data_IF_328603341702
#
_entry.id   IF_328603341702
#
_cell.length_a   1.000
_cell.length_b   1.000
_cell.length_c   1.000
_cell.angle_alpha   90.00
_cell.angle_beta   90.00
_cell.angle_gamma   90.00
#
_symmetry.space_group_name_H-M   'P 1'
#
loop_
_entity.id
_entity.type
_entity.pdbx_description
1 polymer ?
#
# COMPACT_ATOMS: atom_id res chain seq x y z
N UNK A 1 43.37 -13.04 33.68
CA UNK A 1 42.36 -12.30 32.89
C UNK A 1 42.77 -10.97 32.92
N UNK A 2 43.59 -10.15 31.96
CA UNK A 2 43.70 -8.55 32.30
C UNK A 2 42.49 -7.63 32.25
N UNK A 3 42.75 -6.72 33.44
CA UNK A 3 41.54 -5.60 33.65
C UNK A 3 40.85 -5.15 32.61
N UNK A 4 41.40 -5.16 31.33
CA UNK A 4 40.92 -4.97 29.95
C UNK A 4 40.51 -5.72 29.64
N UNK A 5 40.27 -7.24 29.65
CA UNK A 5 39.25 -8.39 28.81
C UNK A 5 38.29 -8.20 29.54
N UNK A 6 38.43 -8.05 31.35
CA UNK A 6 37.00 -7.54 32.30
C UNK A 6 35.80 -6.65 31.94
N UNK A 7 37.23 -5.45 31.62
CA UNK A 7 35.99 -4.34 30.76
C UNK A 7 35.40 -4.53 29.37
N UNK A 8 36.12 -5.02 28.66
CA UNK A 8 35.64 -5.35 27.23
C UNK A 8 34.49 -6.14 27.46
N UNK A 9 34.14 -7.46 28.63
CA UNK A 9 33.48 -8.38 28.59
C UNK A 9 32.36 -7.76 29.33
N UNK A 10 32.35 -6.75 30.74
CA UNK A 10 31.30 -6.31 30.89
C UNK A 10 30.81 -5.25 29.75
N UNK A 11 31.42 -4.26 29.34
CA UNK A 11 31.02 -3.11 28.43
C UNK A 11 29.87 -4.15 27.18
N UNK A 12 30.93 -5.22 26.77
CA UNK A 12 30.31 -5.90 25.35
C UNK A 12 28.18 -6.46 25.94
N UNK A 13 28.65 -6.93 27.37
CA UNK A 13 26.99 -8.01 27.90
C UNK A 13 26.53 -6.26 28.14
N UNK A 14 26.49 -5.24 28.70
CA UNK A 14 25.98 -3.95 28.97
C UNK A 14 25.25 -3.70 27.69
N UNK A 15 26.11 -3.65 26.39
CA UNK A 15 25.61 -3.61 25.25
C UNK A 15 24.82 -4.43 25.03
N UNK A 16 24.90 -5.55 24.92
CA UNK A 16 23.97 -6.88 24.86
C UNK A 16 22.52 -6.79 25.59
N UNK A 17 22.76 -6.40 26.64
CA UNK A 17 21.45 -5.72 27.58
C UNK A 17 20.60 -4.64 26.87
N UNK A 18 21.55 -3.67 26.88
CA UNK A 18 20.45 -2.47 26.06
C UNK A 18 20.01 -2.73 25.34
N UNK A 19 21.06 -3.37 24.38
CA UNK A 19 20.13 -3.63 22.91
C UNK A 19 18.68 -4.44 23.08
N UNK A 20 19.28 -5.39 23.73
CA UNK A 20 18.28 -6.68 24.27
C UNK A 20 16.64 -5.71 24.54
N UNK A 21 16.93 -4.98 25.52
CA UNK A 21 16.22 -3.93 26.19
C UNK A 21 14.96 -2.91 24.80
N UNK A 22 16.13 -2.36 24.39
CA UNK A 22 15.75 -1.13 23.33
C UNK A 22 14.87 -2.25 22.40
N UNK A 23 15.33 -3.64 21.52
CA UNK A 23 14.42 -4.53 20.31
C UNK A 23 13.61 -5.09 21.24
N UNK A 24 13.09 -5.37 22.54
CA UNK A 24 12.04 -6.21 22.94
C UNK A 24 10.86 -5.30 23.95
N UNK A 25 11.49 -4.40 24.22
CA UNK A 25 10.60 -3.35 24.58
C UNK A 25 10.07 -1.84 23.38
N UNK A 26 8.74 -1.11 24.05
CA UNK A 26 8.31 -0.04 23.91
C UNK A 26 9.93 0.90 23.28
N UNK A 27 10.89 1.33 23.98
CA UNK A 27 11.98 1.92 23.11
C UNK A 27 12.31 1.55 21.78
N UNK A 28 12.17 -0.09 21.38
CA UNK A 28 12.38 -0.33 19.80
C UNK A 28 11.36 0.37 19.17
N UNK A 29 10.32 0.21 19.63
CA UNK A 29 8.58 0.72 18.43
C UNK A 29 8.80 2.43 18.04
N UNK A 30 10.05 3.33 18.57
CA UNK A 30 10.29 3.97 18.56
C UNK A 30 11.38 4.67 17.75
N UNK A 31 12.65 3.87 18.32
CA UNK A 31 14.15 4.48 17.39
C UNK A 31 13.82 3.47 15.88
N UNK A 32 13.46 2.05 16.09
CA UNK A 32 12.89 1.53 14.63
C UNK A 32 12.72 2.63 12.94
N UNK A 33 11.36 2.55 13.04
CA UNK A 33 10.71 3.50 12.85
C UNK A 33 11.93 4.71 12.04
N UNK A 34 12.38 5.17 13.00
CA UNK A 34 12.97 7.00 12.93
C UNK A 34 14.31 6.19 12.09
N UNK A 35 15.01 4.93 12.86
CA UNK A 35 16.05 4.41 11.99
C UNK A 35 15.58 4.31 10.44
N UNK A 36 14.70 3.19 10.16
CA UNK A 36 14.35 3.21 8.93
C UNK A 36 14.04 4.32 8.03
N UNK A 37 13.45 5.52 8.54
CA UNK A 37 12.86 6.64 7.52
C UNK A 37 14.12 6.84 6.99
N UNK A 38 15.08 7.46 8.48
CA UNK A 38 16.82 7.90 7.99
C UNK A 38 17.17 6.90 6.37
N UNK A 39 17.16 5.77 7.20
CA UNK A 39 17.90 4.96 5.99
C UNK A 39 17.37 5.27 4.37
N UNK A 40 15.76 5.28 4.51
CA UNK A 40 15.35 5.93 2.61
C UNK A 40 15.92 7.10 2.45
N UNK A 41 16.05 8.06 3.22
CA UNK A 41 16.29 9.05 2.92
C UNK A 41 17.83 9.71 2.30
N UNK A 42 18.70 8.40 3.22
CA UNK A 42 20.23 8.35 3.08
C UNK A 42 20.41 7.33 1.87
N UNK A 43 19.70 6.36 1.78
CA UNK A 43 19.22 5.82 0.51
C UNK A 43 18.96 6.01 -0.98
N UNK A 44 18.26 6.86 -1.17
CA UNK A 44 17.79 7.96 -2.14
C UNK A 44 18.96 8.76 -2.60
N UNK A 45 19.72 9.54 -1.84
CA UNK A 45 20.74 10.43 -1.92
C UNK A 45 21.88 9.64 -3.01
N UNK A 46 22.17 8.45 -1.97
CA UNK A 46 23.39 7.33 -2.46
C UNK A 46 23.32 6.53 -3.77
N UNK A 47 22.10 5.95 -3.77
CA UNK A 47 21.63 5.13 -4.63
C UNK A 47 20.30 5.02 -4.38
N UNK A 48 19.78 5.44 -5.76
CA UNK A 48 17.97 5.62 -5.59
C UNK A 48 17.49 4.31 -6.54
N UNK A 49 17.08 3.73 -5.47
CA UNK A 49 16.34 2.19 -6.67
C UNK A 49 15.41 2.64 -7.57
N UNK A 50 15.91 1.48 -8.43
CA UNK A 50 14.63 1.05 -9.66
C UNK A 50 13.16 1.51 -9.02
N UNK A 51 12.41 2.07 -10.13
CA UNK A 51 10.71 2.22 -9.77
C UNK A 51 10.77 0.77 -10.81
N UNK A 52 9.77 -0.09 -10.33
CA UNK A 52 9.04 -0.69 -11.20
C UNK A 52 8.23 -0.70 -12.29
N UNK A 53 8.55 -1.08 -13.41
CA UNK A 53 7.38 -0.21 -14.97
C UNK A 53 6.70 -1.09 -14.86
N UNK A 54 6.52 -2.28 -13.81
CA UNK A 54 5.20 -3.06 -14.07
C UNK A 54 3.82 -2.50 -13.73
N UNK A 55 3.86 -1.55 -12.70
CA UNK A 55 2.80 -1.03 -12.24
C UNK A 55 3.03 0.54 -12.56
N UNK A 56 1.90 1.01 -12.72
CA UNK A 56 1.69 2.61 -13.37
C UNK A 56 0.24 2.87 -12.15
N UNK A 57 0.13 4.16 -11.80
CA UNK A 57 -0.59 4.63 -11.44
C UNK A 57 -1.61 5.51 -12.67
N UNK A 58 -3.23 5.56 -12.60
CA UNK A 58 -3.99 6.87 -12.77
C UNK A 58 -5.05 7.31 -11.27
N UNK A 59 -4.47 8.55 -11.75
CA UNK A 59 -4.45 9.22 -10.19
C UNK A 59 -6.17 9.97 -10.79
N UNK A 60 -7.42 10.20 -9.85
CA UNK A 60 -8.28 10.88 -9.33
C UNK A 60 -7.73 12.18 -9.00
N UNK A 61 -7.70 13.08 -9.69
CA UNK A 61 -6.63 14.30 -9.39
C UNK A 61 -7.43 15.68 -9.48
N UNK A 62 -7.30 16.47 -9.07
CA UNK A 62 -8.46 17.79 -9.72
C UNK A 62 -8.35 18.38 -10.89
N UNK A 63 -7.26 18.10 -11.70
CA UNK A 63 -7.14 18.49 -13.16
C UNK A 63 -8.87 17.31 -13.59
N UNK A 64 -8.83 16.21 -13.51
CA UNK A 64 -9.76 15.12 -13.65
C UNK A 64 -11.38 15.87 -13.22
N UNK A 65 -11.27 16.25 -11.76
CA UNK A 65 -12.48 16.60 -11.91
C UNK A 65 -12.93 17.61 -12.55
N UNK A 66 -12.10 18.43 -12.66
CA UNK A 66 -12.22 19.98 -13.46
C UNK A 66 -12.82 19.97 -15.08
N UNK A 67 -11.87 18.64 -15.39
CA UNK A 67 -12.27 18.52 -17.15
C UNK A 67 -13.42 17.42 -17.11
N UNK A 68 -13.89 16.85 -16.33
CA UNK A 68 -14.75 15.70 -16.28
C UNK A 68 -16.22 16.71 -16.13
N UNK A 69 -15.97 17.68 -15.74
CA UNK A 69 -16.66 18.54 -15.02
C UNK A 69 -17.59 17.99 -13.66
N UNK A 70 -17.27 16.98 -12.37
CA UNK A 70 -17.32 16.32 -11.58
C UNK A 70 -17.15 17.12 -10.14
N UNK A 71 -18.04 17.47 -9.41
CA UNK A 71 -17.60 18.51 -8.40
C UNK A 71 -16.36 17.29 -7.64
N UNK A 72 -15.89 17.65 -6.44
CA UNK A 72 -14.48 17.00 -5.77
C UNK A 72 -15.79 16.50 -4.68
N UNK A 73 -16.48 16.66 -4.26
CA UNK A 73 -17.59 16.38 -3.37
C UNK A 73 -18.30 14.98 -3.55
N UNK A 74 -18.29 14.47 -5.27
CA UNK A 74 -19.52 13.83 -5.09
C UNK A 74 -18.42 12.50 -6.01
N UNK A 75 -19.47 11.26 -6.12
CA UNK A 75 -18.97 10.33 -5.97
C UNK A 75 -18.66 9.96 -7.60
N UNK A 76 -17.90 9.31 -8.59
CA UNK A 76 -17.74 9.49 -9.96
C UNK A 76 -18.66 8.98 -10.75
N UNK A 77 -19.48 9.31 -11.56
CA UNK A 77 -20.25 8.15 -12.18
C UNK A 77 -20.04 6.84 -12.65
N UNK A 78 -20.67 5.91 -12.93
CA UNK A 78 -19.91 4.95 -13.25
C UNK A 78 -19.66 4.34 -14.69
N UNK A 79 -19.99 5.18 -15.61
CA UNK A 79 -19.44 5.39 -17.22
C UNK A 79 -18.13 5.78 -17.41
N UNK A 80 -17.83 7.01 -16.35
CA UNK A 80 -16.81 7.20 -16.52
C UNK A 80 -15.24 6.15 -16.63
N UNK A 81 -15.61 5.31 -15.68
CA UNK A 81 -15.44 4.00 -14.88
C UNK A 81 -15.41 2.84 -16.27
N UNK A 82 -16.91 2.62 -16.52
CA UNK A 82 -16.74 1.87 -17.96
C UNK A 82 -15.61 2.55 -18.83
N UNK A 83 -16.04 3.30 -19.14
CA UNK A 83 -14.87 4.05 -20.48
C UNK A 83 -13.66 3.76 -20.61
N UNK A 84 -12.82 4.30 -19.07
CA UNK A 84 -11.72 3.73 -19.02
C UNK A 84 -10.92 2.41 -18.54
N UNK A 85 -12.23 1.37 -18.04
CA UNK A 85 -11.95 -0.20 -18.13
C UNK A 85 -11.72 -0.57 -19.47
N UNK A 86 -12.61 -0.02 -20.40
CA UNK A 86 -13.03 -0.59 -22.01
C UNK A 86 -11.23 0.08 -22.55
N UNK A 87 -11.01 1.13 -22.50
CA UNK A 87 -9.51 1.55 -22.80
C UNK A 87 -8.97 1.04 -22.21
N UNK A 88 -8.29 0.51 -20.91
CA UNK A 88 -6.95 -0.10 -20.35
C UNK A 88 -7.03 -1.56 -20.94
N UNK A 89 -8.38 -2.08 -21.45
CA UNK A 89 -8.72 -3.77 -21.93
C UNK A 89 -8.37 -3.33 -23.61
N UNK A 90 -8.45 -2.35 -24.48
CA UNK A 90 -8.11 -2.60 -25.71
C UNK A 90 -6.77 -2.16 -26.12
N UNK A 91 -5.78 -1.34 -24.66
CA UNK A 91 -4.73 -1.29 -24.70
C UNK A 91 -3.89 -2.49 -24.33
N UNK A 92 -4.37 -3.53 -23.93
CA UNK A 92 -3.61 -4.74 -23.28
C UNK A 92 -3.10 -4.47 -21.99
N UNK A 93 -3.77 -3.63 -20.88
CA UNK A 93 -3.58 -3.78 -20.01
C UNK A 93 -3.80 -5.32 -19.23
N UNK A 94 -3.15 -5.89 -18.10
CA UNK A 94 -3.04 -7.09 -17.38
C UNK A 94 -4.10 -7.16 -16.62
N UNK A 95 -4.44 -5.83 -15.95
CA UNK A 95 -5.32 -6.08 -14.78
C UNK A 95 -5.35 -4.46 -14.46
N UNK A 96 -6.61 -3.92 -14.00
CA UNK A 96 -6.97 -2.99 -13.50
C UNK A 96 -7.53 -2.90 -11.82
N UNK A 97 -7.10 -2.21 -11.01
CA UNK A 97 -7.34 -2.02 -9.26
C UNK A 97 -7.68 -0.68 -9.10
N UNK A 98 -8.93 -0.89 -8.64
CA UNK A 98 -9.50 0.08 -8.21
C UNK A 98 -9.46 0.11 -6.66
N UNK A 99 -8.32 1.27 -6.29
CA UNK A 99 -8.57 1.57 -4.69
C UNK A 99 -9.85 2.95 -4.18
N UNK A 100 -10.83 2.06 -4.91
CA UNK A 100 -11.87 3.00 -4.59
C UNK A 100 -13.63 1.66 -4.21
N UNK A 101 -14.08 2.56 -3.63
CA UNK A 101 -15.10 1.14 -3.06
C UNK A 101 -16.48 1.53 -3.44
N UNK A 102 -16.66 0.59 -4.28
CA UNK A 102 -17.87 0.29 -4.98
C UNK A 102 -19.02 -0.13 -4.42
N UNK A 103 -18.76 0.04 -2.93
CA UNK A 103 -20.36 -0.25 -2.26
C UNK A 103 -22.09 -0.58 -2.64
N UNK A 104 -22.37 0.24 -2.82
CA UNK A 104 -23.90 0.59 -3.40
C UNK A 104 -24.24 0.85 -4.60
N UNK A 105 -25.14 0.64 -5.47
CA UNK A 105 -25.61 0.85 -6.39
C UNK A 105 -25.63 2.03 -6.99
N UNK A 106 -25.47 2.57 -8.32
CA UNK A 106 -25.29 4.22 -8.36
C UNK A 106 -27.50 4.61 -8.58
N UNK A 107 -27.28 5.87 -8.73
CA UNK A 107 -28.86 6.35 -9.00
C UNK A 107 -28.79 6.24 -10.31
N UNK A 108 -28.19 5.60 -11.48
CA UNK A 108 -28.08 5.05 -12.77
C UNK A 108 -27.91 3.88 -12.80
N UNK A 109 -28.75 3.05 -13.09
CA UNK A 109 -28.62 1.73 -13.28
C UNK A 109 -27.92 1.01 -14.25
N UNK A 110 -28.38 1.64 -15.34
CA UNK A 110 -27.90 1.31 -17.08
C UNK A 110 -25.80 2.02 -16.71
N UNK A 111 -25.49 3.01 -16.22
CA UNK A 111 -24.19 2.95 -15.78
C UNK A 111 -23.80 2.27 -15.28
N UNK A 112 -24.43 1.28 -14.10
CA UNK A 112 -23.63 0.58 -12.98
C UNK A 112 -23.60 -1.20 -14.38
N UNK A 113 -24.63 -1.46 -15.22
CA UNK A 113 -24.89 -2.91 -15.85
C UNK A 113 -23.41 -2.46 -17.28
N UNK A 114 -23.42 -1.11 -17.37
CA UNK A 114 -22.05 -0.74 -18.38
C UNK A 114 -20.80 -0.82 -17.71
N UNK A 115 -20.89 -0.52 -16.47
CA UNK A 115 -18.98 -0.91 -15.89
C UNK A 115 -19.57 -2.77 -15.32
N UNK A 116 -20.36 -3.01 -14.94
CA UNK A 116 -19.94 -4.68 -14.66
C UNK A 116 -19.94 -5.46 -16.01
N UNK A 117 -20.22 -4.34 -17.48
CA UNK A 117 -19.96 -5.15 -18.52
C UNK A 117 -18.40 -5.06 -18.85
N UNK A 118 -18.10 -3.59 -18.82
CA UNK A 118 -16.78 -3.53 -18.92
C UNK A 118 -15.70 -4.03 -17.88
N UNK A 119 -16.01 -4.67 -17.27
CA UNK A 119 -15.27 -5.22 -15.82
C UNK A 119 -14.79 -6.67 -16.17
N UNK A 120 -15.82 -7.67 -17.15
CA UNK A 120 -15.59 -8.41 -17.36
C UNK A 120 -14.81 -8.44 -18.54
N UNK A 121 -14.14 -7.58 -19.24
CA UNK A 121 -13.24 -7.48 -20.46
C UNK A 121 -11.73 -7.68 -19.97
N UNK A 122 -11.70 -7.11 -19.12
CA UNK A 122 -9.99 -7.44 -18.49
C UNK A 122 -10.24 -7.81 -17.03
N UNK A 123 -8.61 -8.50 -16.35
CA UNK A 123 -8.94 -8.81 -15.14
C UNK A 123 -8.92 -7.61 -14.46
N UNK A 124 -10.23 -7.24 -13.03
CA UNK A 124 -10.38 -6.72 -12.44
C UNK A 124 -10.32 -6.61 -11.00
N UNK A 125 -10.06 -5.80 -10.14
CA UNK A 125 -9.77 -5.62 -8.91
C UNK A 125 -10.64 -4.84 -8.16
N UNK A 126 -11.18 -4.65 -7.33
CA UNK A 126 -11.98 -3.79 -6.66
C UNK A 126 -11.95 -3.45 -5.09
N UNK A 127 -12.02 -2.14 -4.80
CA UNK A 127 -11.30 -1.96 -3.01
C UNK A 127 -12.78 -2.55 -2.34
N UNK A 128 -12.40 -2.96 -1.09
CA UNK A 128 -13.22 -3.74 -0.06
C UNK A 128 -12.89 -3.31 1.20
N UNK A 129 -13.63 -2.89 1.88
CA UNK A 129 -13.08 -2.30 3.60
C UNK A 129 -13.82 -3.64 4.84
N UNK A 130 -13.25 -3.66 5.44
CA UNK A 130 -13.49 -4.42 6.80
C UNK A 130 -13.57 -2.78 8.17
N UNK A 131 -15.04 -2.26 8.27
CA UNK A 131 -15.64 -1.36 8.98
C UNK A 131 -15.56 -2.21 10.35
N UNK A 132 -15.15 -1.36 11.32
CA UNK A 132 -14.92 -1.85 12.99
C UNK A 132 -15.96 -0.60 13.59
N UNK A 133 -16.86 -1.06 14.14
CA UNK A 133 -18.29 -0.54 14.87
C UNK A 133 -17.66 -0.88 16.00
N UNK A 134 -17.73 0.04 17.15
CA UNK A 134 -17.91 -0.61 18.51
C UNK A 134 -19.38 0.11 19.03
N UNK A 135 -19.76 -0.55 19.05
CA UNK A 135 -21.81 -0.74 20.19
C UNK A 135 -21.53 -0.77 21.62
N UNK A 136 -22.01 0.31 22.12
CA UNK A 136 -22.06 0.29 23.76
C UNK A 136 -23.40 0.03 24.04
N UNK A 137 -23.83 -1.07 24.69
CA UNK A 137 -25.58 -1.44 25.34
C UNK A 137 -25.06 -1.13 26.83
N UNK A 138 -26.16 -1.58 27.37
CA UNK A 138 -26.71 -2.02 29.28
C UNK A 138 -25.56 -2.87 29.55
N UNK A 139 -25.36 -3.97 28.54
CA UNK A 139 -24.33 -5.28 29.07
C UNK A 139 -23.23 -5.01 28.43
N UNK A 140 -22.62 -4.07 28.25
CA UNK A 140 -21.37 -3.68 27.61
C UNK A 140 -21.17 -2.89 26.12
N UNK A 141 -19.38 -3.28 26.44
CA UNK A 141 -19.20 -2.88 24.99
C UNK A 141 -18.75 -3.91 24.00
N UNK A 142 -19.43 -3.93 22.72
CA UNK A 142 -18.89 -4.58 21.22
C UNK A 142 -18.26 -4.41 20.60
N UNK A 143 -17.35 -4.74 19.98
CA UNK A 143 -17.00 -4.39 18.77
C UNK A 143 -17.36 -5.76 17.53
N UNK A 144 -17.56 -4.78 16.74
CA UNK A 144 -18.41 -5.65 15.67
C UNK A 144 -17.85 -5.46 14.60
N UNK A 145 -17.11 -6.41 13.87
CA UNK A 145 -16.35 -5.98 12.44
C UNK A 145 -17.27 -6.48 11.05
N UNK A 146 -17.83 -5.56 10.64
CA UNK A 146 -18.41 -5.68 9.22
C UNK A 146 -17.76 -5.28 7.89
N UNK A 147 -17.58 -6.59 7.25
CA UNK A 147 -17.12 -6.39 5.56
C UNK A 147 -17.42 -5.82 4.63
N UNK A 148 -17.48 -5.03 4.17
CA UNK A 148 -18.27 -4.10 3.31
C UNK A 148 -17.56 -4.61 1.62
N UNK A 149 -18.20 -5.59 1.04
CA UNK A 149 -17.67 -5.40 -0.62
C UNK A 149 -18.19 -5.03 -1.50
N UNK A 150 -17.75 -4.97 -2.74
CA UNK A 150 -18.53 -4.33 -3.82
C UNK A 150 -19.80 -4.90 -3.83
N UNK A 151 -20.62 -3.75 -5.07
CA UNK A 151 -21.65 -3.75 -5.17
C UNK A 151 -21.92 -5.24 -6.21
N UNK A 152 -22.59 -6.50 -5.41
CA UNK A 152 -22.74 -7.62 -6.06
C UNK A 152 -22.72 -7.58 -7.50
N UNK A 153 -23.40 -6.76 -8.48
CA UNK A 153 -23.35 -7.39 -10.01
C UNK A 153 -21.55 -7.19 -10.33
N UNK A 154 -20.93 -6.17 -9.58
CA UNK A 154 -19.08 -6.17 -9.74
C UNK A 154 -18.71 -7.40 -9.38
N UNK A 155 -19.26 -7.78 -7.85
CA UNK A 155 -18.09 -8.38 -7.42
C UNK A 155 -18.49 -9.94 -8.81
N UNK A 156 -19.32 -10.09 -9.18
CA UNK A 156 -19.70 -11.55 -10.34
C UNK A 156 -18.86 -10.94 -11.46
N UNK A 157 -17.84 -9.90 -11.70
CA UNK A 157 -17.02 -9.80 -12.66
C UNK A 157 -15.32 -8.96 -11.99
N UNK A 158 -15.53 -9.39 -11.43
CA UNK A 158 -14.15 -8.75 -10.11
C UNK A 158 -13.80 -9.49 -8.99
N UNK A 159 -12.38 -9.06 -8.57
CA UNK A 159 -11.95 -9.82 -7.39
C UNK A 159 -11.93 -8.91 -6.41
N UNK A 160 -12.96 -8.70 -5.29
CA UNK A 160 -12.80 -7.87 -4.36
C UNK A 160 -11.21 -8.28 -3.24
N UNK A 161 -11.11 -6.75 -2.99
CA UNK A 161 -9.80 -6.57 -2.23
C UNK A 161 -9.44 -5.35 -1.25
N UNK A 162 -9.05 -5.86 0.00
CA UNK A 162 -8.93 -4.86 1.01
C UNK A 162 -7.96 -3.83 0.91
N UNK A 163 -8.72 -2.31 0.48
CA UNK A 163 -7.90 -1.01 0.89
C UNK A 163 -7.06 -1.05 1.60
N UNK A 164 -7.26 -1.82 3.11
CA UNK A 164 -6.91 -1.45 4.16
C UNK A 164 -5.20 -1.04 4.07
N UNK A 165 -4.66 0.03 4.83
CA UNK A 165 -3.47 0.42 5.05
C UNK A 165 -2.90 0.55 6.56
N UNK A 166 -2.25 -0.28 7.00
CA UNK A 166 -1.81 -0.16 8.28
C UNK A 166 -1.08 1.06 8.69
N UNK A 167 -1.60 2.37 8.89
CA UNK A 167 -0.83 3.48 9.64
C UNK A 167 -0.51 3.51 10.80
N UNK A 168 0.89 3.77 11.05
CA UNK A 168 1.72 3.65 12.35
C UNK A 168 2.19 5.33 12.34
N UNK A 169 2.01 6.08 13.50
CA UNK A 169 1.91 7.82 13.39
C UNK A 169 1.45 8.88 12.16
N UNK A 170 0.47 7.86 11.37
CA UNK A 170 0.43 8.82 10.08
C UNK A 170 0.77 8.14 8.98
N UNK A 171 2.00 7.10 9.18
CA UNK A 171 3.11 6.86 7.68
C UNK A 171 2.90 5.08 7.43
N UNK A 172 2.95 4.86 6.44
CA UNK A 172 2.86 3.33 6.27
C UNK A 172 4.05 2.51 6.25
N UNK A 173 4.70 1.74 7.16
CA UNK A 173 5.50 1.19 6.75
C UNK A 173 5.62 -0.70 6.36
N UNK A 174 4.13 -0.98 6.88
CA UNK A 174 4.39 -2.66 6.43
C UNK A 174 2.67 -3.14 5.75
N UNK A 175 2.97 -4.02 5.01
CA UNK A 175 2.06 -4.72 4.57
C UNK A 175 0.59 -4.85 5.31
N UNK A 176 -0.38 -5.11 4.87
CA UNK A 176 -1.54 -5.20 5.78
C UNK A 176 -2.24 -6.90 6.21
N UNK A 177 -0.52 -7.35 6.51
CA UNK A 177 -0.89 -8.83 7.04
C UNK A 177 -1.51 -9.32 8.34
N UNK A 178 -2.02 -8.52 8.92
CA UNK A 178 -2.82 -8.47 10.47
C UNK A 178 -4.34 -8.05 10.14
N UNK A 179 -4.68 -8.63 9.85
CA UNK A 179 -6.33 -9.17 10.18
C UNK A 179 -7.36 -9.82 10.93
N UNK A 180 -8.60 -9.69 11.01
CA UNK A 180 -9.28 -10.54 11.98
C UNK A 180 -9.43 -11.65 11.20
N UNK A 181 -9.43 -12.78 12.13
CA UNK A 181 -9.55 -14.08 11.63
C UNK A 181 -10.53 -14.69 10.45
N UNK A 182 -12.14 -14.05 10.68
CA UNK A 182 -13.20 -14.24 9.53
C UNK A 182 -12.91 -13.57 8.48
N UNK A 183 -11.84 -12.64 8.10
CA UNK A 183 -11.17 -12.32 7.56
C UNK A 183 -10.17 -12.05 6.31
N UNK A 184 -9.47 -13.97 7.28
CA UNK A 184 -7.91 -13.65 6.96
C UNK A 184 -7.94 -14.10 4.89
N UNK A 185 -8.86 -14.93 4.93
CA UNK A 185 -8.79 -15.66 3.52
C UNK A 185 -8.38 -13.88 2.31
N UNK A 186 -9.18 -13.12 2.41
CA UNK A 186 -9.97 -12.14 2.12
C UNK A 186 -8.39 -11.24 1.42
N UNK A 187 -7.68 -11.14 0.44
CA UNK A 187 -6.33 -10.64 -0.28
C UNK A 187 -6.61 -9.20 0.35
N UNK A 188 -5.35 -8.77 0.60
CA UNK A 188 -5.56 -6.75 0.05
C UNK A 188 -5.74 -6.39 -1.43
N UNK A 189 -5.73 -5.60 -1.57
CA UNK A 189 -5.59 -4.97 -2.74
C UNK A 189 -4.06 -4.85 -3.46
N UNK A 190 -3.17 -4.80 -2.64
CA UNK A 190 -2.16 -5.06 -3.18
C UNK A 190 -1.43 -6.78 -3.93
N UNK A 191 -1.71 -7.40 -3.20
CA UNK A 191 -1.79 -8.80 -3.11
C UNK A 191 -2.60 -9.38 -4.31
N UNK A 192 -3.84 -8.81 -4.70
CA UNK A 192 -5.00 -8.95 -5.38
C UNK A 192 -4.61 -8.52 -7.08
N UNK A 193 -3.59 -7.03 -6.31
CA UNK A 193 -3.02 -6.51 -7.96
C UNK A 193 -2.10 -7.29 -8.34
N UNK A 194 -1.09 -7.99 -7.64
CA UNK A 194 0.39 -8.50 -7.44
C UNK A 194 -0.34 -10.26 -8.20
N UNK A 195 -2.00 -10.49 -8.33
CA UNK A 195 -2.25 -11.58 -8.46
C UNK A 195 -2.20 -12.95 -7.17
N UNK A 196 -1.99 -13.01 -6.35
CA UNK A 196 -2.07 -13.37 -5.16
C UNK A 196 -3.65 -13.45 -4.53
N UNK A 197 -4.18 -14.64 -4.57
CA UNK A 197 -5.61 -14.91 -4.13
C UNK A 197 -5.59 -15.80 -2.75
N UNK A 198 -4.58 -16.44 -2.56
CA UNK A 198 -4.08 -17.26 -1.46
C UNK A 198 -3.09 -16.83 -0.63
N UNK A 199 -3.59 -16.56 1.26
CA UNK A 199 -2.69 -15.46 2.40
C UNK A 199 -1.66 -17.01 2.45
N UNK A 200 -1.67 -18.00 2.35
CA UNK A 200 -0.63 -18.65 3.32
C UNK A 200 0.31 -19.47 2.54
N UNK A 201 0.30 -18.90 1.38
CA UNK A 201 1.61 -19.34 0.45
C UNK A 201 3.12 -19.30 0.83
N UNK A 202 3.70 -19.91 0.67
CA UNK A 202 5.27 -19.39 1.15
C UNK A 202 5.56 -18.11 0.26
N UNK A 203 6.74 -17.12 0.83
CA UNK A 203 7.21 -16.00 0.28
C UNK A 203 6.43 -14.97 0.19
N UNK A 204 5.28 -14.94 1.29
CA UNK A 204 4.45 -13.10 0.95
C UNK A 204 5.07 -12.54 2.39
N UNK A 205 5.24 -11.58 2.37
CA UNK A 205 5.59 -10.34 3.44
C UNK A 205 4.94 -11.31 4.67
N UNK A 206 5.97 -11.15 6.15
CA UNK A 206 5.77 -11.24 7.44
C UNK A 206 5.00 -10.05 7.98
N UNK A 207 4.19 -10.48 9.24
CA UNK A 207 4.05 -9.28 9.99
C UNK A 207 4.97 -8.53 10.54
N UNK A 208 6.31 -8.66 10.64
CA UNK A 208 7.37 -7.90 10.72
C UNK A 208 8.50 -7.09 9.65
N UNK A 209 7.89 -7.36 8.04
CA UNK A 209 8.51 -6.81 7.00
C UNK A 209 7.77 -5.64 6.50
N UNK A 210 8.92 -5.16 6.30
CA UNK A 210 8.93 -3.38 6.03
C UNK A 210 8.60 -3.39 4.26
N UNK A 211 7.38 -2.54 4.00
CA UNK A 211 7.61 -2.14 2.37
C UNK A 211 8.96 -1.31 2.21
N UNK A 212 9.63 -1.66 0.99
CA UNK A 212 10.70 -0.84 0.37
C UNK A 212 10.01 0.26 -0.78
N UNK A 213 10.25 1.39 -0.13
CA UNK A 213 9.81 2.53 -0.91
C UNK A 213 10.89 3.05 -2.17
N UNK A 214 10.40 3.04 -3.03
CA UNK A 214 11.47 3.49 -4.66
C UNK A 214 11.75 4.46 -4.76
N UNK A 215 11.59 5.56 -3.60
CA UNK A 215 11.61 7.00 -3.47
C UNK A 215 10.89 7.62 -3.13
N UNK A 216 11.19 9.16 -2.92
CA UNK A 216 9.96 9.82 -2.56
C UNK A 216 8.85 10.20 -3.10
N UNK A 217 7.46 10.41 -2.97
CA UNK A 217 6.24 10.14 -3.79
C UNK A 217 6.27 11.31 -4.74
N UNK A 218 5.58 10.70 -6.06
CA UNK A 218 5.61 10.32 -7.08
C UNK A 218 6.43 9.77 -7.74
N UNK A 219 7.24 8.87 -7.60
CA UNK A 219 8.42 8.41 -8.24
C UNK A 219 7.05 6.53 -9.51
N UNK A 220 6.49 6.05 -8.90
CA UNK A 220 5.32 5.74 -9.70
C UNK A 220 5.18 6.40 -10.73
N UNK A 221 4.61 5.88 -12.11
CA UNK A 221 4.17 6.44 -13.37
C UNK A 221 3.50 7.06 -12.78
N UNK A 222 2.94 7.86 -13.17
CA UNK A 222 1.30 8.59 -12.90
C UNK A 222 0.56 9.15 -14.08
N UNK A 223 -0.46 8.90 -14.21
CA UNK A 223 -1.40 9.47 -15.45
C UNK A 223 -3.03 10.50 -14.94
N UNK A 224 -3.12 11.72 -15.47
CA UNK A 224 -4.40 11.71 -15.26
C UNK A 224 -5.44 11.18 -15.91
N UNK A 225 -6.67 10.58 -14.97
CA UNK A 225 -7.54 9.96 -15.51
C UNK A 225 -8.09 10.74 -16.57
N UNK A 226 -8.63 11.89 -16.66
CA UNK A 226 -8.79 13.07 -17.98
C UNK A 226 -8.36 12.56 -18.96
N UNK A 227 -6.67 12.55 -18.89
CA UNK A 227 -6.01 11.87 -19.95
C UNK A 227 -6.33 10.90 -20.84
N UNK A 228 -6.34 10.16 -19.96
CA UNK A 228 -6.39 8.76 -20.51
C UNK A 228 -8.04 8.49 -21.27
N UNK A 229 -9.04 9.54 -21.15
CA UNK A 229 -10.13 8.96 -21.33
C UNK A 229 -10.30 10.00 -22.86
N UNK A 230 -9.69 11.27 -22.58
CA UNK A 230 -9.41 11.78 -23.76
C UNK A 230 -9.26 11.11 -25.48
N UNK A 231 -9.99 11.33 -26.59
CA UNK A 231 -10.18 10.92 -27.69
C UNK A 231 -9.40 12.32 -29.09
N UNK A 232 -9.24 13.20 -28.34
CA UNK A 232 -8.95 14.23 -29.28
C UNK A 232 -7.55 13.74 -29.38
N UNK A 233 -6.78 13.77 -28.24
CA UNK A 233 -4.87 13.95 -28.45
C UNK A 233 -4.74 12.90 -27.59
N UNK A 234 -5.39 11.80 -27.71
CA UNK A 234 -4.50 9.98 -27.28
C UNK A 234 -3.45 10.01 -26.96
N UNK A 235 -3.49 9.30 -25.73
CA UNK A 235 -1.85 9.38 -25.40
C UNK A 235 -1.90 7.65 -25.87
N UNK A 236 -0.40 7.45 -26.22
CA UNK A 236 0.13 6.31 -27.06
C UNK A 236 -0.43 4.99 -25.76
N UNK A 237 -1.79 4.67 -25.89
CA UNK A 237 -2.14 3.20 -25.14
C UNK A 237 -1.27 2.33 -24.89
N UNK A 238 -1.31 1.66 -25.74
CA UNK A 238 -0.79 0.55 -25.62
C UNK A 238 0.71 0.48 -25.29
N UNK A 239 2.06 1.49 -25.79
CA UNK A 239 3.22 1.86 -25.16
C UNK A 239 2.97 1.58 -23.53
N UNK A 240 1.96 2.93 -23.08
CA UNK A 240 2.02 3.33 -21.39
C UNK A 240 1.04 1.88 -20.77
N UNK A 241 0.24 1.21 -21.04
CA UNK A 241 -0.76 0.34 -20.34
C UNK A 241 -0.05 -1.40 -20.56
N UNK A 242 0.68 -1.78 -21.89
CA UNK A 242 0.39 -3.34 -22.56
C UNK A 242 0.97 -4.06 -20.97
N UNK A 243 0.34 -4.80 -20.78
CA UNK A 243 0.84 -6.15 -19.62
C UNK A 243 1.70 -5.17 -18.17
N UNK A 244 0.62 -4.26 -18.13
CA UNK A 244 0.89 -3.11 -16.75
C UNK A 244 -0.16 -3.70 -15.85
N UNK A 245 -0.05 -3.34 -14.87
CA UNK A 245 -1.13 -3.21 -13.75
C UNK A 245 -1.09 -2.20 -13.84
N UNK A 246 -2.69 -1.53 -13.40
CA UNK A 246 -3.03 -0.09 -13.58
C UNK A 246 -3.99 -0.09 -12.37
N UNK A 247 -3.40 0.97 -11.19
CA UNK A 247 -4.05 1.02 -10.43
C UNK A 247 -4.82 2.33 -10.59
N UNK A 248 -5.63 2.26 -10.16
CA UNK A 248 -7.05 3.82 -10.02
C UNK A 248 -7.37 4.35 -8.64
N UNK A 249 -7.18 5.27 -8.38
CA UNK A 249 -7.06 5.61 -7.24
C UNK A 249 -7.22 7.26 -7.07
N UNK A 250 -7.26 8.02 -6.07
CA UNK A 250 -7.38 9.40 -5.71
C UNK A 250 -6.13 9.78 -5.48
N UNK A 251 -5.52 10.73 -6.19
CA UNK A 251 -4.19 11.88 -6.72
C UNK A 251 -4.68 13.46 -6.19
N UNK A 252 -4.81 13.94 -4.96
CA UNK A 252 -5.97 14.95 -5.20
C UNK A 252 -4.72 16.08 -3.45
N UNK A 253 -4.34 16.90 -4.14
CA UNK A 253 -3.22 17.84 -3.50
C UNK A 253 -4.29 18.44 -2.04
N UNK A 254 -5.16 18.92 -3.16
CA UNK A 254 -6.12 19.51 -1.35
C UNK A 254 -6.65 18.50 -1.34
N UNK A 255 -6.65 18.66 0.81
CA UNK A 255 -7.61 17.83 1.36
C UNK A 255 -8.91 18.09 1.90
N UNK A 256 -9.21 18.33 0.92
CA UNK A 256 -11.10 18.68 0.66
C UNK A 256 -11.99 17.40 0.31
N UNK A 257 -12.84 16.98 0.76
CA UNK A 257 -13.77 16.30 0.08
C UNK A 257 -13.08 14.32 0.86
N UNK A 258 -13.15 13.39 -0.14
CA UNK A 258 -12.44 11.91 0.11
C UNK A 258 -11.62 12.17 0.56
N UNK A 259 -10.31 13.19 -0.08
CA UNK A 259 -8.47 13.15 -0.11
C UNK A 259 -8.41 13.10 1.49
N UNK A 260 -9.50 13.91 2.31
CA UNK A 260 -8.47 14.10 4.01
C UNK A 260 -8.65 12.67 4.47
N UNK A 261 -8.91 11.11 4.05
CA UNK A 261 -8.63 10.26 4.58
C UNK A 261 -7.76 8.99 3.96
N UNK A 262 -7.31 9.84 2.64
CA UNK A 262 -6.00 8.99 2.12
C UNK A 262 -5.10 9.23 1.68
N UNK A 263 -4.84 10.51 2.90
CA UNK A 263 -3.28 11.05 2.61
C UNK A 263 -2.49 10.27 4.03
N UNK A 264 -1.31 10.36 3.39
CA UNK A 264 -0.47 9.48 4.44
C UNK A 264 1.07 10.22 4.32
N UNK A 265 1.85 10.44 5.57
CA UNK A 265 3.34 10.77 5.91
C UNK A 265 3.81 9.28 4.96
N UNK A 266 4.86 10.19 4.28
CA UNK A 266 5.97 9.22 3.70
C UNK A 266 7.27 9.11 4.91
N UNK A 267 8.05 7.91 4.63
CA UNK A 267 9.29 7.70 5.07
C UNK A 267 10.05 9.05 4.85
N UNK A 268 9.79 9.75 3.85
CA UNK A 268 10.87 11.07 2.87
C UNK A 268 10.31 12.11 3.81
N UNK A 269 11.29 12.79 4.46
CA UNK A 269 11.14 13.74 5.20
C UNK A 269 10.48 14.71 4.61
N UNK A 270 9.44 15.14 5.48
CA UNK A 270 8.47 16.23 4.99
C UNK A 270 7.54 15.93 3.50
N UNK A 271 7.29 14.77 3.36
CA UNK A 271 6.62 14.48 1.83
C UNK A 271 5.38 13.40 2.59
N UNK A 272 4.56 14.18 2.05
CA UNK A 272 3.05 13.14 1.59
C UNK A 272 2.97 12.17 0.44
N UNK A 273 2.32 10.92 0.66
CA UNK A 273 1.95 10.28 -0.13
C UNK A 273 0.39 9.58 -0.29
N UNK A 274 -0.36 9.55 -1.47
CA UNK A 274 -1.11 9.26 -1.09
C UNK A 274 -1.49 7.80 -1.48
N UNK A 275 -2.59 7.22 -0.74
CA UNK A 275 -2.61 5.54 -0.54
C UNK A 275 -2.88 4.81 -1.75
N UNK A 276 -3.54 5.33 -2.97
CA UNK A 276 -3.22 4.52 -4.39
C UNK A 276 -1.74 4.65 -4.61
N UNK A 277 -0.90 5.48 -4.11
CA UNK A 277 1.04 5.14 -4.62
C UNK A 277 1.56 4.18 -3.65
N UNK A 278 0.74 4.10 -2.39
CA UNK A 278 1.21 3.15 -1.33
C UNK A 278 0.74 2.34 -2.15
N UNK A 279 -0.67 1.81 -2.40
CA UNK A 279 -0.71 0.22 -3.34
C UNK A 279 0.14 0.16 -4.21
N UNK A 280 0.60 1.19 -5.47
CA UNK A 280 1.42 0.58 -6.41
C UNK A 280 2.38 0.49 -5.81
N UNK A 281 3.45 0.63 -4.65
CA UNK A 281 4.37 0.51 -4.16
C UNK A 281 4.80 -0.96 -3.72
N UNK A 282 3.24 -1.02 -3.00
CA UNK A 282 3.11 -2.71 -1.92
C UNK A 282 3.03 -3.44 -3.37
N UNK A 283 2.21 -3.53 -4.41
CA UNK A 283 2.25 -4.07 -5.24
C UNK A 283 2.98 -4.94 -6.04
N UNK A 284 4.04 -3.33 -6.17
CA UNK A 284 5.30 -3.65 -7.36
C UNK A 284 6.19 -4.53 -6.32
N UNK A 285 6.59 -3.89 -4.84
CA UNK A 285 7.22 -5.50 -3.74
C UNK A 285 7.02 -6.72 -4.18
N UNK A 286 5.66 -6.96 -3.78
CA UNK A 286 5.32 -8.50 -4.32
C UNK A 286 5.59 -9.01 -5.61
N UNK A 287 5.79 -8.03 -6.45
CA UNK A 287 5.68 -8.57 -7.79
C UNK A 287 7.57 -9.18 -8.01
N UNK A 288 8.29 -8.20 -7.46
CA UNK A 288 9.81 -7.86 -7.91
C UNK A 288 10.65 -8.83 -6.54
N UNK A 289 9.22 -8.95 -5.28
CA UNK A 289 9.91 -9.74 -4.19
C UNK A 289 11.23 -9.10 -3.77
N UNK A 290 11.36 -7.90 -2.92
CA UNK A 290 12.17 -6.55 -3.10
C UNK A 290 11.65 -5.72 -1.49
N UNK A 291 10.85 -6.61 -1.00
CA UNK A 291 10.31 -5.84 0.79
C UNK A 291 11.99 -6.31 1.88
N UNK A 292 11.70 -5.25 2.59
CA UNK A 292 12.92 -5.50 3.74
C UNK A 292 11.92 -6.37 4.17
N UNK A 293 12.67 -7.50 4.49
CA UNK A 293 12.66 -8.57 5.43
C UNK A 293 12.84 -8.56 5.95
N UNK A 294 12.47 -9.31 7.42
CA UNK A 294 12.77 -9.56 8.90
C UNK A 294 13.90 -10.17 9.28
N UNK A 295 15.07 -10.55 9.61
CA UNK A 295 15.58 -11.58 10.29
C UNK A 295 14.67 -12.26 10.89
N UNK A 296 15.09 -13.46 11.75
CA UNK A 296 14.38 -14.01 13.06
C UNK A 296 15.29 -13.37 14.15
N UNK A 297 13.77 -13.23 15.06
CA UNK A 297 14.42 -12.35 16.64
C UNK A 297 16.07 -12.59 16.95
N UNK A 298 16.26 -14.05 16.92
CA UNK A 298 17.33 -14.63 17.18
C UNK A 298 18.88 -13.80 16.45
N UNK A 299 18.43 -14.36 15.00
CA UNK A 299 19.50 -13.45 14.46
C UNK A 299 19.98 -12.34 14.05
N UNK A 300 18.54 -11.21 13.71
CA UNK A 300 18.92 -9.64 14.55
C UNK A 300 19.45 -9.88 16.22
N UNK A 301 18.99 -10.04 17.20
CA UNK A 301 20.06 -10.58 18.59
C UNK A 301 21.53 -10.92 18.41
N UNK A 302 21.57 -12.07 17.23
CA UNK A 302 23.37 -12.06 17.18
C UNK A 302 23.65 -11.15 16.43
N UNK A 303 23.45 -11.18 15.48
CA UNK A 303 23.97 -10.20 14.26
C UNK A 303 24.62 -8.53 15.24
N UNK A 304 23.74 -8.43 16.05
CA UNK A 304 23.86 -7.11 16.56
C UNK A 304 25.01 -7.48 17.86
N UNK A 305 24.75 -8.25 18.32
CA UNK A 305 25.80 -8.57 19.82
C UNK A 305 26.99 -8.40 18.93
N UNK A 306 26.75 -9.57 17.82
CA UNK A 306 28.76 -9.83 16.92
C UNK A 306 28.90 -8.07 16.55
N UNK A 307 28.27 -6.86 16.29
CA UNK A 307 28.43 -6.20 15.89
C UNK A 307 29.11 -4.98 17.41
N UNK A 308 28.28 -5.43 18.57
CA UNK A 308 28.40 -4.40 19.45
C UNK A 308 29.86 -5.06 20.18
N UNK A 309 29.96 -6.18 20.08
CA UNK A 309 31.18 -7.01 20.11
C UNK A 309 32.16 -6.54 19.30
N UNK A 310 32.36 -6.86 18.05
CA UNK A 310 33.46 -5.76 17.55
C UNK A 310 33.86 -4.79 17.57
N UNK A 311 32.92 -3.79 17.76
CA UNK A 311 32.99 -1.98 18.12
C UNK A 311 33.54 -2.34 19.86
N UNK A 312 33.65 -3.28 20.65
CA UNK A 312 34.18 -2.94 22.07
C UNK A 312 35.66 -3.93 22.21
N UNK A 313 35.69 -4.25 20.68
CA UNK A 313 37.13 -4.63 20.52
C UNK A 313 37.78 -3.33 20.17
N UNK A 314 37.20 -2.45 19.09
CA UNK A 314 38.32 -1.42 18.71
C UNK A 314 38.37 -0.83 19.14
N UNK A 315 37.89 -0.33 20.66
CA UNK A 315 37.99 0.55 21.99
C UNK A 315 38.92 0.28 22.73
#
# INVERSE_FOLDING_TARGET
MSTRWIIVGLLSLLTTIIHGVLFSTFAGDTVEPFALDLWFNIREKISAPEVPKDVVLIGMDEQSYSILDIPMTEIWPRDVHAKLVEKLAAAGAKRVVFDILFLDRSTDQAADQKFAQALKKMESVLGSEIYVRQESTLGGTFVLEEYQEPYDKFVESSTAALVGLPAEQGRIRRFYTARPRQFEEIPTLAEAAAGITQQNQPGLPSKRDFINYYGPPGRIATFYYSRVLEDEHPLPMEEIFKDKIVIVGLVLRTEIGPAQKDVFLSPFVGRRIYGSEVHATLTANLLQKDWITRGSFMGEFASLSICCFIIAMII
#
